data_IF_547861882971
#
_entry.id   IF_547861882971
#
_cell.length_a   1.000
_cell.length_b   1.000
_cell.length_c   1.000
_cell.angle_alpha   90.00
_cell.angle_beta   90.00
_cell.angle_gamma   90.00
#
_symmetry.space_group_name_H-M   'P 1'
#
loop_
_entity.id
_entity.type
_entity.pdbx_description
1 polymer ?
#
# COMPACT_ATOMS: atom_id res chain seq x y z
N UNK A 1 10.12 6.75 -10.69
CA UNK A 1 11.16 5.92 -9.78
C UNK A 1 12.71 6.64 -10.82
N UNK A 2 13.63 7.65 -9.92
CA UNK A 2 14.63 8.23 -10.29
C UNK A 2 15.27 8.61 -9.65
N UNK A 3 16.92 8.57 -10.42
CA UNK A 3 17.82 8.66 -9.29
C UNK A 3 18.54 10.45 -9.92
N UNK A 4 18.43 10.95 -10.81
CA UNK A 4 18.99 12.14 -10.73
C UNK A 4 17.73 13.50 -9.81
N UNK A 5 18.99 13.80 -8.89
CA UNK A 5 18.94 14.65 -8.14
C UNK A 5 18.02 16.18 -8.98
N UNK A 6 18.59 16.49 -10.17
CA UNK A 6 17.78 17.52 -10.94
C UNK A 6 16.73 17.61 -11.24
N UNK A 7 15.91 16.40 -10.99
CA UNK A 7 14.79 16.19 -11.23
C UNK A 7 14.15 15.97 -10.40
N UNK A 8 14.45 15.37 -9.24
CA UNK A 8 13.94 15.30 -7.73
C UNK A 8 13.75 16.13 -7.00
N UNK A 9 14.48 17.38 -7.39
CA UNK A 9 14.19 18.37 -6.45
C UNK A 9 13.36 19.53 -7.08
N UNK A 10 12.84 18.82 -8.29
CA UNK A 10 12.11 19.69 -9.13
C UNK A 10 10.45 18.99 -9.02
N UNK A 11 10.36 18.27 -8.02
CA UNK A 11 8.73 17.39 -7.43
C UNK A 11 8.24 17.92 -6.47
N UNK A 12 6.89 18.05 -6.68
CA UNK A 12 6.35 18.34 -5.83
C UNK A 12 5.98 17.35 -4.54
N UNK A 13 6.27 16.36 -4.70
CA UNK A 13 6.26 15.30 -3.79
C UNK A 13 7.23 13.80 -4.38
N UNK A 14 7.89 13.65 -2.99
CA UNK A 14 8.51 12.44 -2.83
C UNK A 14 8.35 11.18 -2.02
N UNK A 15 8.20 10.14 -2.33
CA UNK A 15 8.42 9.09 -1.55
C UNK A 15 9.32 7.97 -1.64
N UNK A 16 10.47 8.39 -0.86
CA UNK A 16 12.13 7.51 -0.60
C UNK A 16 11.33 6.08 -0.20
N UNK A 17 12.20 5.36 -0.67
CA UNK A 17 11.77 3.93 -0.39
C UNK A 17 13.54 3.41 0.24
N UNK A 18 14.05 2.43 1.05
CA UNK A 18 14.90 2.02 1.64
C UNK A 18 14.59 1.32 3.11
N UNK A 19 15.87 1.12 3.76
CA UNK A 19 17.15 1.92 3.58
C UNK A 19 18.22 1.37 2.20
N UNK A 20 17.59 0.04 2.18
CA UNK A 20 18.94 -0.87 1.46
C UNK A 20 17.98 -1.48 0.01
N UNK A 21 18.23 -1.64 -0.85
CA UNK A 21 17.50 -2.98 -2.35
C UNK A 21 17.77 -3.97 -1.27
N UNK A 22 16.66 -4.10 -1.94
CA UNK A 22 16.59 -5.74 -2.06
C UNK A 22 15.44 -6.52 -0.62
N UNK A 23 16.27 -7.47 -0.24
CA UNK A 23 15.53 -8.17 1.54
C UNK A 23 15.24 -7.10 2.28
N UNK A 24 16.77 -5.95 1.78
CA UNK A 24 17.40 -5.34 3.50
C UNK A 24 16.23 -3.82 2.75
N UNK A 25 15.40 -3.31 1.94
CA UNK A 25 14.40 -2.73 1.64
C UNK A 25 13.06 -2.89 1.71
N UNK A 26 12.50 -1.63 0.90
CA UNK A 26 10.60 -2.08 0.76
C UNK A 26 9.51 -0.80 2.04
N UNK A 27 10.68 -0.78 2.95
CA UNK A 27 10.31 0.36 4.22
C UNK A 27 10.11 1.40 3.11
N UNK A 28 9.33 2.56 3.74
CA UNK A 28 9.36 4.19 3.37
C UNK A 28 10.31 5.22 4.59
N UNK A 29 11.04 5.38 3.95
CA UNK A 29 11.99 5.87 4.79
C UNK A 29 12.11 7.38 4.80
N UNK A 30 11.57 8.19 3.81
CA UNK A 30 10.77 9.28 4.00
C UNK A 30 9.91 9.88 2.72
N UNK A 31 9.09 10.91 3.35
CA UNK A 31 7.89 11.10 2.13
C UNK A 31 7.70 12.76 2.28
N UNK A 32 7.02 13.36 1.36
CA UNK A 32 6.80 14.54 1.86
C UNK A 32 7.59 15.71 -0.13
N UNK A 33 7.33 16.56 0.31
CA UNK A 33 8.34 17.82 -0.81
C UNK A 33 9.87 17.62 -0.62
N UNK A 34 10.62 17.80 -1.79
CA UNK A 34 11.91 17.63 -1.72
C UNK A 34 13.08 18.66 -0.37
N UNK A 35 12.70 19.32 0.22
CA UNK A 35 12.77 19.98 1.55
C UNK A 35 12.75 19.09 2.66
N UNK A 36 11.33 18.67 2.53
CA UNK A 36 10.44 17.73 4.00
C UNK A 36 11.59 16.46 3.84
N UNK A 37 11.97 16.07 2.81
CA UNK A 37 12.78 14.44 2.66
C UNK A 37 14.49 14.91 3.20
N UNK A 38 14.70 15.71 2.33
CA UNK A 38 16.16 16.60 2.46
C UNK A 38 16.53 16.71 3.89
N UNK A 39 15.61 17.05 4.80
CA UNK A 39 16.02 16.63 6.34
C UNK A 39 15.64 15.18 7.20
N UNK A 40 15.57 14.52 6.60
CA UNK A 40 15.07 13.40 6.31
C UNK A 40 16.84 12.59 6.90
N UNK A 41 17.33 12.92 8.34
CA UNK A 41 19.01 12.08 8.09
C UNK A 41 18.97 10.60 7.59
N UNK A 42 17.72 9.74 7.46
CA UNK A 42 18.05 8.10 7.42
C UNK A 42 17.95 7.94 5.60
N UNK A 43 17.39 8.79 5.48
CA UNK A 43 17.42 8.96 3.65
C UNK A 43 18.79 9.07 3.07
N UNK A 44 19.15 8.59 2.12
CA UNK A 44 20.07 8.74 1.32
C UNK A 44 19.90 9.36 0.09
N UNK A 45 19.17 9.35 -0.09
CA UNK A 45 18.36 10.77 -1.41
C UNK A 45 18.51 12.22 -0.62
N UNK A 46 17.54 11.88 0.67
CA UNK A 46 17.60 13.44 0.92
C UNK A 46 19.15 14.01 1.69
N UNK A 47 19.64 13.26 1.94
CA UNK A 47 21.35 13.53 2.45
C UNK A 47 22.20 14.12 1.11
N UNK A 48 21.93 13.50 -0.47
CA UNK A 48 22.24 13.98 -1.15
C UNK A 48 21.36 15.24 -1.89
N UNK A 49 20.55 15.06 -1.71
CA UNK A 49 18.86 16.45 -2.08
C UNK A 49 19.35 17.74 -1.38
N UNK A 50 19.91 17.08 0.08
CA UNK A 50 19.72 18.62 0.99
C UNK A 50 21.10 19.88 0.35
N UNK A 51 22.13 19.00 -0.11
CA UNK A 51 23.21 20.06 -0.82
C UNK A 51 22.97 20.80 -1.62
N UNK A 52 21.85 20.22 -2.72
CA UNK A 52 21.04 20.96 -4.00
C UNK A 52 19.63 22.05 -3.75
N UNK A 53 18.90 21.76 -2.08
CA UNK A 53 17.80 22.50 -1.69
C UNK A 53 18.33 23.71 -0.67
N UNK A 54 19.18 23.85 -0.31
CA UNK A 54 20.10 24.86 0.35
C UNK A 54 20.24 25.88 -0.90
N UNK A 55 20.28 25.75 -1.65
CA UNK A 55 21.44 26.33 -2.83
C UNK A 55 20.22 27.41 -3.57
N UNK A 56 18.90 26.64 -3.80
CA UNK A 56 17.89 26.96 -4.73
C UNK A 56 16.50 27.94 -4.75
N UNK A 57 15.82 27.47 -3.71
CA UNK A 57 14.43 28.36 -3.44
C UNK A 57 13.97 28.77 -1.76
N UNK A 58 13.41 30.09 -2.22
CA UNK A 58 12.62 30.61 -1.10
C UNK A 58 11.02 30.43 -1.36
N UNK A 59 10.97 29.30 -0.82
CA UNK A 59 9.09 29.17 -1.54
C UNK A 59 8.25 28.16 -0.61
N UNK A 60 8.42 27.92 0.76
CA UNK A 60 7.27 27.60 1.50
C UNK A 60 5.95 26.89 0.69
N UNK A 61 5.94 25.56 -0.14
CA UNK A 61 4.97 24.94 -0.27
C UNK A 61 4.18 25.21 0.98
N UNK A 62 2.85 25.44 0.90
CA UNK A 62 1.33 24.93 1.82
C UNK A 62 1.85 23.75 2.09
N UNK A 63 1.58 22.59 3.23
CA UNK A 63 1.72 21.18 3.34
C UNK A 63 0.34 20.57 2.14
N UNK A 64 0.29 20.12 1.18
CA UNK A 64 -0.40 19.34 0.60
C UNK A 64 -1.64 18.92 1.29
N UNK A 65 -3.02 19.17 1.73
CA UNK A 65 -3.53 18.38 2.18
C UNK A 65 -3.85 17.22 2.30
N UNK A 66 -3.51 15.80 3.13
CA UNK A 66 -4.19 14.71 2.46
C UNK A 66 -5.73 14.84 2.09
N UNK A 67 -6.16 14.45 0.76
CA UNK A 67 -7.52 14.54 0.13
C UNK A 67 -8.02 13.30 1.45
N UNK A 68 -8.88 13.63 2.23
CA UNK A 68 -10.19 13.16 3.79
C UNK A 68 -10.31 12.06 2.72
N UNK A 69 -9.93 10.80 3.35
CA UNK A 69 -10.40 9.72 2.78
C UNK A 69 -12.09 9.76 2.62
N UNK A 70 -12.94 9.79 1.29
CA UNK A 70 -14.49 9.91 1.50
C UNK A 70 -14.64 8.74 2.29
N UNK A 71 -16.08 8.81 3.04
CA UNK A 71 -16.01 8.26 4.14
C UNK A 71 -17.63 7.49 3.32
N UNK A 72 -17.34 7.82 2.36
CA UNK A 72 -18.43 7.14 1.25
C UNK A 72 -18.49 5.51 0.73
N UNK A 73 -17.49 4.45 1.18
CA UNK A 73 -16.94 3.21 1.56
C UNK A 73 -17.58 2.39 3.15
N UNK A 74 -17.85 3.14 3.59
CA UNK A 74 -19.19 2.36 4.56
C UNK A 74 -20.29 2.71 4.48
N UNK A 75 -20.94 3.39 3.51
CA UNK A 75 -22.07 3.31 3.15
C UNK A 75 -23.29 2.57 2.14
N UNK A 76 -22.03 2.06 2.04
CA UNK A 76 -22.38 0.63 0.57
C UNK A 76 -22.28 -0.51 0.96
N UNK A 77 -21.86 -0.87 2.28
CA UNK A 77 -22.01 -2.24 2.67
C UNK A 77 -23.51 -2.27 3.55
N UNK A 78 -24.02 -1.16 3.96
CA UNK A 78 -24.98 -1.28 4.73
C UNK A 78 -26.23 -1.47 4.07
N UNK A 79 -26.34 -1.36 2.68
CA UNK A 79 -27.48 -1.27 1.59
C UNK A 79 -28.13 -2.50 1.36
N UNK A 80 -27.14 -3.70 1.22
CA UNK A 80 -27.32 -4.78 0.52
C UNK A 80 -27.58 -6.17 2.26
N UNK A 81 -28.25 -5.47 2.91
CA UNK A 81 -28.68 -6.46 4.29
C UNK A 81 -30.40 -6.18 3.94
N UNK A 82 -31.15 -5.29 3.32
CA UNK A 82 -32.47 -5.25 3.41
C UNK A 82 -33.43 -5.78 2.26
N UNK A 83 -32.72 -6.81 1.84
CA UNK A 83 -33.14 -7.67 0.78
C UNK A 83 -34.06 -9.13 1.15
N UNK A 84 -35.30 -9.32 2.07
CA UNK A 84 -35.84 -10.09 2.14
C UNK A 84 -35.62 -11.43 1.32
N UNK A 85 -35.53 -12.85 1.73
CA UNK A 85 -35.08 -14.00 0.86
C UNK A 85 -36.37 -14.54 0.20
N UNK A 86 -37.79 -14.24 -0.73
CA UNK A 86 -38.44 -15.11 -1.50
C UNK A 86 -38.09 -16.68 -2.02
N UNK A 87 -39.51 -16.98 -1.04
CA UNK A 87 -39.27 -18.79 -1.18
C UNK A 87 -39.50 -19.02 -2.45
N UNK A 88 -38.68 -20.57 -2.65
CA UNK A 88 -38.89 -21.21 -4.10
C UNK A 88 -38.38 -22.89 -2.61
N UNK A 89 -38.98 -24.11 -2.61
CA UNK A 89 -39.27 -25.19 -2.23
C UNK A 89 -39.68 -26.08 -3.44
N UNK A 90 -39.72 -27.20 -4.14
CA UNK A 90 -38.16 -28.14 -4.55
C UNK A 90 -39.01 -29.12 -5.51
N UNK A 91 -37.61 -29.51 -5.90
CA UNK A 91 -37.61 -30.92 -6.62
C UNK A 91 -36.28 -31.76 -7.03
N UNK A 92 -36.61 -32.52 -6.50
CA UNK A 92 -35.90 -34.18 -6.84
C UNK A 92 -34.26 -34.54 -7.21
N UNK A 93 -33.64 -35.07 -6.41
CA UNK A 93 -33.18 -36.44 -6.71
C UNK A 93 -32.01 -36.93 -7.95
N UNK A 94 -31.28 -37.33 -7.70
CA UNK A 94 -30.08 -38.42 -7.98
C UNK A 94 -29.09 -38.75 -7.35
N UNK A 95 -28.67 -40.22 -6.82
CA UNK A 95 -28.25 -40.80 -6.04
C UNK A 95 -26.58 -41.21 -6.62
N UNK A 96 -25.38 -41.08 -5.85
CA UNK A 96 -24.25 -41.88 -5.80
C UNK A 96 -23.86 -41.49 -4.93
N UNK A 97 -23.59 -42.50 -3.58
CA UNK A 97 -23.04 -43.13 -3.14
C UNK A 97 -21.66 -42.96 -3.25
N UNK A 98 -20.61 -43.59 -1.97
CA UNK A 98 -20.70 -43.79 -0.77
C UNK A 98 -19.45 -43.35 0.19
N UNK A 99 -19.00 -43.50 1.54
CA UNK A 99 -18.66 -43.52 2.06
C UNK A 99 -16.60 -43.62 1.50
N UNK A 100 -15.84 -43.28 2.87
CA UNK A 100 -15.67 -43.12 3.85
C UNK A 100 -13.67 -42.99 4.42
N UNK A 101 -13.65 -42.11 4.95
CA UNK A 101 -12.88 -41.95 6.37
C UNK A 101 -11.16 -42.92 6.03
N UNK A 102 -10.19 -41.92 6.92
CA UNK A 102 -8.89 -42.28 7.29
C UNK A 102 -7.96 -43.08 6.59
N UNK A 103 -6.57 -43.35 7.64
CA UNK A 103 -6.05 -42.61 8.51
C UNK A 103 -4.47 -43.08 8.48
N UNK A 104 -3.84 -42.62 8.16
CA UNK A 104 -2.10 -43.09 9.26
C UNK A 104 -1.71 -44.16 8.60
N UNK A 105 0.11 -43.81 7.96
CA UNK A 105 1.05 -44.39 8.76
C UNK A 105 1.98 -45.34 7.99
N UNK A 106 2.98 -45.53 8.00
CA UNK A 106 4.48 -46.45 7.65
C UNK A 106 4.89 -46.18 6.52
N UNK A 107 5.77 -46.30 5.53
CA UNK A 107 7.55 -46.31 6.26
C UNK A 107 8.27 -46.75 4.85
N UNK A 108 9.75 -46.67 5.04
CA UNK A 108 10.54 -46.89 4.21
C UNK A 108 10.14 -46.73 2.86
N UNK A 109 11.34 -46.02 1.86
CA UNK A 109 12.93 -45.98 1.95
C UNK A 109 13.79 -45.13 2.16
#
# INVERSE_FOLDING_TARGET
IEHNLDVIKCADYIVDMGPEGGNGGGEVIANGTPEQVAAVGPSHTGTYLAKLVDADHDSDPEPIARPKRRASRAKAAAKQADRKPASAKPKAAKKSTAAKKSKAAAASS
#
